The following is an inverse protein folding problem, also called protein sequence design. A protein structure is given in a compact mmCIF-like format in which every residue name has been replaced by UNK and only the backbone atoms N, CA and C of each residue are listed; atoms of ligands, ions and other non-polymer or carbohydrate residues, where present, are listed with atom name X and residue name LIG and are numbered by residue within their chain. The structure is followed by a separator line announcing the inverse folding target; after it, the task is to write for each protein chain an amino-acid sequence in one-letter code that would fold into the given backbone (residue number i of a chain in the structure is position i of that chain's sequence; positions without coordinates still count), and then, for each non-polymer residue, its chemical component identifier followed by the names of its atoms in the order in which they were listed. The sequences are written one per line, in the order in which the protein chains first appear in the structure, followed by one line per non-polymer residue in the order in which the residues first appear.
data_IF_021473844123
#
_entry.id   IF_021473844123
#
_cell.length_a   1.000
_cell.length_b   1.000
_cell.length_c   1.000
_cell.angle_alpha   90.00
_cell.angle_beta   90.00
_cell.angle_gamma   90.00
#
_symmetry.space_group_name_H-M   'P 1'
#
loop_
_entity.id
_entity.type
_entity.pdbx_description
1 polymer ?
#
# COMPACT_ATOMS: atom_id res chain seq x y z
N UNK A 1 27.52 -25.98 21.16
CA UNK A 1 26.08 -24.58 20.62
C UNK A 1 25.12 -25.17 21.25
N UNK A 2 23.98 -24.04 22.08
CA UNK A 2 22.94 -24.50 22.54
C UNK A 2 21.55 -24.43 21.69
N UNK A 3 20.49 -25.18 21.37
CA UNK A 3 19.74 -24.51 20.67
C UNK A 3 18.57 -23.12 20.93
N UNK A 4 18.63 -22.42 20.08
CA UNK A 4 17.99 -21.50 20.23
C UNK A 4 16.72 -21.49 20.27
N UNK A 5 15.75 -21.46 21.16
CA UNK A 5 14.44 -21.30 22.00
C UNK A 5 14.11 -20.18 21.72
N UNK A 6 13.04 -19.74 20.64
CA UNK A 6 12.65 -18.54 20.09
C UNK A 6 11.44 -18.45 21.67
N UNK A 7 11.67 -17.07 22.41
CA UNK A 7 10.91 -16.53 23.28
C UNK A 7 9.31 -16.81 22.65
N UNK A 8 8.17 -16.65 23.50
CA UNK A 8 7.03 -17.18 23.07
C UNK A 8 6.44 -15.55 22.45
N UNK A 9 6.82 -14.57 22.56
CA UNK A 9 6.29 -13.24 22.37
C UNK A 9 6.53 -13.49 20.85
N UNK A 10 8.02 -13.71 20.51
CA UNK A 10 8.30 -13.72 19.03
C UNK A 10 7.67 -14.68 18.02
N UNK A 11 7.01 -15.70 18.47
CA UNK A 11 5.80 -16.82 17.86
C UNK A 11 4.51 -16.01 17.69
N UNK A 12 3.75 -15.19 18.97
CA UNK A 12 2.73 -14.51 18.56
C UNK A 12 2.58 -13.58 17.75
N UNK A 13 3.80 -12.79 17.30
CA UNK A 13 3.80 -11.47 16.69
C UNK A 13 3.98 -12.33 14.81
N UNK A 14 4.11 -13.25 14.59
CA UNK A 14 4.39 -14.02 13.19
C UNK A 14 3.51 -14.50 12.98
N UNK A 15 2.26 -14.96 13.39
CA UNK A 15 1.10 -15.21 12.83
C UNK A 15 0.11 -13.92 12.34
N UNK A 16 0.31 -12.70 12.55
CA UNK A 16 -0.62 -11.50 12.61
C UNK A 16 -0.16 -10.57 11.51
N UNK A 17 0.75 -10.98 10.63
CA UNK A 17 0.98 -10.22 9.56
C UNK A 17 1.68 -10.98 8.09
N UNK A 18 1.03 -11.98 8.44
CA UNK A 18 0.90 -13.30 7.17
C UNK A 18 -0.98 -14.16 7.16
N UNK A 19 -1.69 -12.90 6.40
CA UNK A 19 -3.00 -13.00 6.35
C UNK A 19 -3.02 -12.93 4.60
N UNK A 20 -3.14 -13.93 4.18
CA UNK A 20 -3.64 -13.70 2.21
C UNK A 20 -4.19 -12.62 2.20
N UNK A 21 -3.42 -11.74 1.36
CA UNK A 21 -3.94 -10.33 0.31
C UNK A 21 -4.90 -10.37 -0.25
N UNK A 22 -5.48 -11.72 -0.80
CA UNK A 22 -5.96 -11.67 -2.10
C UNK A 22 -7.44 -11.23 -1.96
N UNK A 23 -7.88 -10.87 -0.89
CA UNK A 23 -9.69 -10.36 -0.81
C UNK A 23 -9.21 -9.10 -0.38
N UNK A 24 -8.02 -8.14 -0.37
CA UNK A 24 -8.00 -6.76 -0.09
C UNK A 24 -8.10 -5.91 -1.29
N UNK A 25 -7.91 -5.96 -2.66
CA UNK A 25 -8.31 -4.75 -3.56
C UNK A 25 -9.66 -4.99 -3.29
N UNK A 26 -10.26 -6.10 -3.88
CA UNK A 26 -12.19 -6.46 -3.45
C UNK A 26 -12.81 -5.96 -2.52
N UNK A 27 -12.33 -6.32 -1.17
CA UNK A 27 -12.96 -5.73 -0.15
C UNK A 27 -12.99 -4.20 -0.04
N UNK A 28 -12.09 -3.34 -0.26
CA UNK A 28 -11.24 -2.30 0.32
C UNK A 28 -11.98 -1.41 -0.86
N UNK A 29 -11.81 -1.94 -2.31
CA UNK A 29 -12.90 -1.23 -3.03
C UNK A 29 -14.15 -0.86 -2.84
N UNK A 30 -15.25 -2.37 -2.50
CA UNK A 30 -16.37 -2.79 -2.75
C UNK A 30 -17.01 -2.12 -1.36
N UNK A 31 -16.29 -2.09 0.03
CA UNK A 31 -17.19 -1.78 1.11
C UNK A 31 -17.87 -0.11 1.35
N UNK A 32 -17.71 0.59 -0.19
CA UNK A 32 -18.15 1.58 -0.02
C UNK A 32 -19.82 2.21 -1.00
N UNK A 33 -19.31 1.12 -2.29
CA UNK A 33 -20.49 0.74 -3.16
C UNK A 33 -20.14 -0.13 -4.32
N UNK A 34 -20.77 -1.48 -4.04
CA UNK A 34 -20.77 -2.64 -5.08
C UNK A 34 -20.54 -2.23 -6.79
N UNK A 35 -19.46 -1.67 -6.93
CA UNK A 35 -19.09 -1.73 -8.74
C UNK A 35 -19.60 -2.75 -9.90
N UNK A 36 -20.66 -2.53 -10.50
CA UNK A 36 -21.02 -3.64 -11.33
C UNK A 36 -19.76 -3.91 -11.92
N UNK A 37 -18.72 -4.83 -10.97
CA UNK A 37 -17.67 -5.22 -11.76
C UNK A 37 -18.29 -6.44 -12.87
N UNK A 38 -18.03 -6.25 -14.27
CA UNK A 38 -18.49 -7.63 -15.21
C UNK A 38 -17.16 -8.55 -14.85
N UNK A 39 -17.67 -9.69 -15.49
CA UNK A 39 -17.39 -10.82 -14.69
C UNK A 39 -15.58 -10.75 -14.91
N UNK A 40 -14.95 -10.01 -15.46
CA UNK A 40 -13.78 -10.43 -16.29
C UNK A 40 -12.31 -9.58 -15.83
N UNK A 41 -12.71 -8.99 -14.79
CA UNK A 41 -11.46 -8.45 -14.39
C UNK A 41 -10.42 -8.96 -13.59
N UNK A 42 -9.18 -9.51 -13.94
CA UNK A 42 -8.65 -10.61 -13.06
C UNK A 42 -7.54 -9.62 -12.25
N UNK A 43 -7.69 -9.66 -10.94
CA UNK A 43 -6.47 -9.55 -10.39
C UNK A 43 -5.06 -10.11 -10.98
N UNK A 44 -4.36 -9.35 -10.50
CA UNK A 44 -3.46 -9.65 -11.18
C UNK A 44 -2.29 -10.12 -9.69
N UNK A 45 -1.39 -10.87 -9.60
CA UNK A 45 -0.71 -10.90 -8.89
C UNK A 45 0.70 -11.34 -8.90
N UNK A 46 1.43 -10.36 -8.37
CA UNK A 46 3.63 -10.95 -8.88
C UNK A 46 4.15 -10.76 -7.67
N UNK A 47 5.14 -11.61 -7.69
CA UNK A 47 6.15 -11.87 -6.51
C UNK A 47 7.30 -10.90 -6.50
N UNK A 48 7.29 -9.66 -7.16
CA UNK A 48 7.61 -8.63 -7.07
C UNK A 48 6.90 -7.25 -7.04
N UNK A 49 7.70 -6.29 -6.66
CA UNK A 49 6.70 -5.06 -6.64
C UNK A 49 6.39 -4.88 -7.73
N UNK A 50 5.71 -3.54 -7.62
CA UNK A 50 4.96 -3.13 -9.13
C UNK A 50 6.51 -2.15 -10.01
N UNK A 51 6.25 -2.44 -11.00
CA UNK A 51 7.47 -2.19 -11.93
C UNK A 51 7.94 -0.80 -11.70
N UNK A 52 7.08 0.43 -11.12
CA UNK A 52 7.21 1.50 -10.87
C UNK A 52 7.84 2.07 -9.52
N UNK A 53 7.51 0.82 -8.58
CA UNK A 53 7.86 1.04 -7.57
C UNK A 53 9.13 -0.04 -7.38
N UNK A 54 9.83 -0.70 -8.47
CA UNK A 54 11.23 -1.34 -8.51
C UNK A 54 12.30 -0.47 -9.42
N UNK A 55 11.78 0.40 -9.78
CA UNK A 55 12.33 1.11 -10.82
C UNK A 55 12.58 2.74 -10.97
N UNK A 56 11.65 3.44 -9.90
CA UNK A 56 11.52 4.38 -9.73
C UNK A 56 12.93 5.24 -8.92
N UNK A 57 13.49 5.91 -9.51
CA UNK A 57 14.23 6.67 -8.57
C UNK A 57 13.80 7.79 -7.49
N UNK A 58 12.17 7.46 -7.02
CA UNK A 58 12.01 7.91 -5.63
C UNK A 58 11.94 6.73 -4.62
N UNK A 59 12.63 6.13 -4.49
CA UNK A 59 13.30 4.53 -3.96
C UNK A 59 13.09 5.29 -2.12
N UNK A 60 13.40 6.65 -1.59
CA UNK A 60 13.27 6.96 -0.41
C UNK A 60 12.66 6.16 0.88
N UNK A 61 11.32 5.50 0.60
CA UNK A 61 10.68 4.91 1.23
C UNK A 61 11.45 3.06 1.76
N UNK A 62 12.39 2.68 0.13
CA UNK A 62 13.38 1.61 0.57
C UNK A 62 14.36 1.53 1.64
N UNK A 63 15.40 2.99 1.54
CA UNK A 63 16.51 3.03 1.97
C UNK A 63 15.74 3.52 3.26
N UNK A 64 14.62 4.41 3.84
CA UNK A 64 14.35 4.61 5.06
C UNK A 64 14.21 2.83 5.72
N UNK A 65 13.41 1.95 5.29
CA UNK A 65 12.90 0.63 5.95
C UNK A 65 14.13 -0.32 5.62
N UNK A 66 14.70 -0.35 4.62
CA UNK A 66 16.30 -1.37 4.69
C UNK A 66 16.98 -0.74 4.46
N UNK A 67 17.92 0.04 5.08
CA UNK A 67 18.52 0.55 4.90
C UNK A 67 20.58 0.13 3.93
N UNK A 68 20.20 -0.98 4.67
CA UNK A 68 21.17 -1.95 4.23
C UNK A 68 21.35 -2.86 2.87
N UNK A 69 19.96 -2.92 2.41
CA UNK A 69 19.39 -3.40 0.89
C UNK A 69 19.31 -4.99 1.77
N UNK A 70 19.43 -5.09 2.49
CA UNK A 70 19.47 -6.84 2.92
C UNK A 70 18.13 -7.45 2.08
N UNK A 71 18.27 -8.68 2.01
CA UNK A 71 17.46 -9.84 1.26
C UNK A 71 16.01 -9.39 1.94
N UNK A 72 15.04 -9.11 1.06
CA UNK A 72 13.73 -8.30 1.34
C UNK A 72 12.65 -9.55 0.91
N UNK A 73 11.59 -9.34 1.30
CA UNK A 73 10.10 -10.24 0.87
C UNK A 73 9.28 -9.49 0.03
N UNK A 74 8.95 -9.60 -1.22
CA UNK A 74 7.92 -8.73 -1.83
C UNK A 74 7.17 -9.39 -2.31
N UNK A 75 5.79 -8.46 -2.52
CA UNK A 75 4.46 -9.10 -3.43
C UNK A 75 3.89 -7.78 -3.37
N UNK A 76 3.02 -8.20 -4.99
CA UNK A 76 2.13 -7.01 -5.05
C UNK A 76 0.88 -7.37 -6.20
N UNK A 77 0.04 -7.02 -5.70
CA UNK A 77 -1.01 -7.23 -6.63
C UNK A 77 -1.88 -5.78 -7.28
N UNK A 78 -2.39 -6.09 -8.24
CA UNK A 78 -2.83 -4.80 -9.56
C UNK A 78 -4.42 -5.55 -9.65
N UNK A 79 -5.31 -4.08 -10.11
CA UNK A 79 -6.48 -4.38 -10.75
C UNK A 79 -6.95 -3.15 -11.80
N UNK A 80 -7.04 -3.24 -13.10
CA UNK A 80 -7.00 -2.14 -14.14
C UNK A 80 -8.49 -1.71 -13.85
N UNK A 81 -8.92 -0.46 -13.30
CA UNK A 81 -10.84 -0.23 -13.65
C UNK A 81 -10.25 0.94 -14.78
N UNK A 82 -11.75 1.34 -15.03
CA UNK A 82 -11.53 2.83 -15.69
C UNK A 82 -12.23 3.79 -15.02
N UNK A 83 -11.34 4.79 -15.04
CA UNK A 83 -11.32 6.22 -14.47
C UNK A 83 -13.17 6.78 -14.25
N UNK A 84 -13.96 6.27 -15.15
CA UNK A 84 -15.34 6.80 -15.02
C UNK A 84 -16.20 5.38 -14.01
N UNK A 85 -15.93 4.34 -13.58
CA UNK A 85 -15.86 3.64 -12.82
C UNK A 85 -15.80 3.89 -11.13
N UNK A 86 -14.52 4.94 -11.05
CA UNK A 86 -13.77 5.38 -10.02
C UNK A 86 -15.18 6.57 -9.54
N UNK A 87 -15.39 7.28 -9.99
CA UNK A 87 -15.75 8.66 -10.10
C UNK A 87 -17.70 8.68 -9.73
N UNK A 88 -18.00 7.06 -10.18
CA UNK A 88 -19.37 7.06 -10.19
C UNK A 88 -20.11 6.67 -8.47
N UNK A 89 -18.76 6.10 -7.58
CA UNK A 89 -18.63 5.61 -6.56
C UNK A 89 -19.11 7.08 -5.53
N UNK A 90 -18.65 8.48 -6.22
CA UNK A 90 -19.53 9.20 -5.11
C UNK A 90 -21.02 9.58 -5.68
N UNK A 91 -21.49 9.85 -4.14
CA UNK A 91 -23.03 9.83 -4.73
C UNK A 91 -23.85 11.55 -4.67
N UNK A 92 -23.84 10.77 -6.23
CA UNK A 92 -24.46 11.68 -6.88
C UNK A 92 -23.95 13.17 -6.96
N UNK A 93 -22.52 13.19 -7.56
CA UNK A 93 -21.90 14.62 -7.93
C UNK A 93 -21.26 13.80 -9.18
N UNK A 94 -21.50 15.01 -10.19
CA UNK A 94 -20.24 14.55 -11.64
C UNK A 94 -19.27 14.89 -11.53
N UNK A 95 -18.45 15.16 -10.11
CA UNK A 95 -17.30 15.88 -10.26
C UNK A 95 -16.30 14.20 -10.00
N UNK A 96 -15.11 14.36 -10.75
CA UNK A 96 -13.94 13.27 -10.95
C UNK A 96 -13.25 13.31 -9.54
N UNK A 97 -13.14 12.05 -8.72
CA UNK A 97 -12.66 11.66 -7.34
C UNK A 97 -10.85 11.88 -7.89
N UNK A 98 -9.88 12.46 -7.40
CA UNK A 98 -8.82 13.20 -7.34
C UNK A 98 -7.90 11.72 -7.02
N UNK A 99 -6.66 11.60 -7.21
CA UNK A 99 -6.26 10.71 -6.86
C UNK A 99 -5.58 10.45 -5.00
N UNK A 100 -5.83 11.30 -4.73
CA UNK A 100 -5.78 11.75 -2.75
C UNK A 100 -6.45 11.22 -2.48
N UNK A 101 -7.95 11.35 -2.87
CA UNK A 101 -9.32 10.75 -2.43
C UNK A 101 -9.28 9.21 -2.79
N UNK A 102 -9.00 8.91 -3.86
CA UNK A 102 -8.54 7.47 -4.15
C UNK A 102 -7.85 6.52 -3.46
N UNK A 103 -6.28 7.05 -2.99
CA UNK A 103 -5.29 6.97 -1.99
C UNK A 103 -6.33 6.75 -0.83
N UNK A 104 -6.93 7.98 0.03
CA UNK A 104 -7.42 7.95 1.06
C UNK A 104 -7.84 7.01 1.60
N UNK A 105 -9.61 6.93 0.15
CA UNK A 105 -10.61 5.69 0.50
C UNK A 105 -9.48 4.21 0.42
N UNK A 106 -8.70 3.88 -0.44
CA UNK A 106 -7.67 2.59 -0.41
C UNK A 106 -7.32 2.58 1.11
N UNK A 107 -6.54 3.76 1.57
CA UNK A 107 -6.08 3.41 2.44
C UNK A 107 -7.08 3.32 4.05
N UNK A 108 -8.10 4.07 3.66
CA UNK A 108 -8.50 3.60 5.19
C UNK A 108 -9.39 2.15 4.55
N UNK A 109 -9.72 2.20 3.40
CA UNK A 109 -10.91 0.71 3.63
C UNK A 109 -9.61 -0.53 3.94
N UNK A 110 -8.63 0.01 3.22
CA UNK A 110 -7.06 -1.08 3.95
C UNK A 110 -7.57 -1.25 5.55
N UNK A 111 -7.13 -0.68 5.88
CA UNK A 111 -7.20 -0.98 7.58
C UNK A 111 -8.53 -1.06 8.45
N UNK A 112 -9.54 -1.01 7.76
CA UNK A 112 -10.95 -0.81 7.70
C UNK A 112 -11.21 -2.18 7.27
N UNK A 113 -10.72 -3.12 6.18
CA UNK A 113 -11.42 -4.48 5.63
C UNK A 113 -11.00 -5.74 6.40
N UNK A 114 -11.79 -6.67 6.54
CA UNK A 114 -11.63 -7.72 7.33
C UNK A 114 -10.10 -8.57 7.08
N UNK A 115 -9.15 -7.87 6.06
CA UNK A 115 -7.87 -8.40 5.81
C UNK A 115 -6.73 -7.70 7.12
N UNK A 116 -7.45 -6.49 7.95
CA UNK A 116 -6.91 -6.26 8.96
C UNK A 116 -7.32 -6.34 9.86
N UNK A 117 -8.70 -7.25 10.22
CA UNK A 117 -9.19 -7.34 11.49
C UNK A 117 -8.29 -8.31 12.78
N UNK A 118 -7.63 -9.22 12.02
CA UNK A 118 -6.95 -9.96 13.34
C UNK A 118 -6.07 -9.25 13.54
N UNK A 119 -5.51 -8.29 12.90
CA UNK A 119 -4.32 -7.21 13.36
C UNK A 119 -4.89 -6.37 14.06
N UNK A 120 -6.12 -5.74 13.56
CA UNK A 120 -7.01 -4.44 14.56
C UNK A 120 -7.20 -5.38 16.27
N UNK A 121 -8.02 -6.52 16.12
CA UNK A 121 -7.48 -7.48 17.38
C UNK A 121 -6.76 -6.98 18.41
N UNK A 122 -6.15 -7.47 17.97
CA UNK A 122 -4.90 -7.88 18.58
C UNK A 122 -3.75 -6.34 18.63
N UNK A 123 -3.50 -5.12 18.29
CA UNK A 123 -3.67 -4.24 18.43
C UNK A 123 -4.48 -3.28 19.69
N UNK A 124 -6.09 -3.59 19.32
CA UNK A 124 -6.77 -2.90 19.77
C UNK A 124 -6.47 -3.72 21.74
N UNK A 125 -6.33 -4.98 21.72
CA UNK A 125 -6.16 -5.68 23.02
C UNK A 125 -5.04 -5.12 23.74
N UNK A 126 -3.46 -5.11 22.73
CA UNK A 126 -2.74 -4.55 23.68
C UNK A 126 -3.15 -2.67 24.13
N UNK A 127 -3.73 -1.81 23.40
CA UNK A 127 -3.72 -0.54 23.58
C UNK A 127 -4.62 -0.72 24.86
N UNK A 128 -5.64 -1.25 24.85
CA UNK A 128 -6.30 -1.56 26.59
C UNK A 128 -5.39 -1.52 27.25
N UNK A 129 -4.14 -2.44 26.84
CA UNK A 129 -3.35 -2.68 28.58
C UNK A 129 -2.45 -1.51 28.07
N UNK A 130 -2.24 -0.33 27.80
CA UNK A 130 -1.68 0.28 27.73
C UNK A 130 0.34 0.00 27.33
N UNK A 131 -0.17 -0.88 26.38
CA UNK A 131 1.39 -1.29 25.35
C UNK A 131 1.06 -1.38 24.02
N UNK A 132 2.21 -0.66 23.56
CA UNK A 132 2.63 -0.68 22.36
C UNK A 132 2.92 -2.24 21.69
N UNK A 133 2.31 -2.54 20.09
CA UNK A 133 2.82 -4.12 20.14
C UNK A 133 4.32 -3.86 19.37
N UNK A 134 4.40 -3.27 18.26
CA UNK A 134 5.76 -2.84 17.85
C UNK A 134 5.62 -1.35 17.83
N UNK A 135 6.19 -0.36 18.81
CA UNK A 135 6.30 1.34 17.88
C UNK A 135 7.00 0.58 16.66
N UNK A 136 6.41 1.72 15.55
CA UNK A 136 7.01 1.76 14.98
C UNK A 136 8.15 2.80 14.76
N UNK A 137 10.00 2.57 14.05
CA UNK A 137 10.71 3.72 14.51
C UNK A 137 11.62 3.50 13.26
N UNK A 138 11.91 4.49 12.47
CA UNK A 138 13.29 4.71 11.55
C UNK A 138 14.06 5.83 11.34
N UNK A 139 14.91 5.46 11.49
CA UNK A 139 16.58 6.38 11.67
C UNK A 139 16.16 8.05 11.28
N UNK A 140 15.82 7.53 9.83
CA UNK A 140 15.55 8.40 8.90
C UNK A 140 14.28 8.99 8.47
N UNK A 141 13.56 8.73 9.72
CA UNK A 141 11.79 9.03 9.00
C UNK A 141 11.41 9.56 11.00
N UNK A 142 11.59 10.81 11.51
CA UNK A 142 10.75 11.20 13.05
C UNK A 142 9.77 11.19 12.83
N UNK A 143 9.05 10.83 13.43
CA UNK A 143 7.37 11.12 13.47
C UNK A 143 7.60 12.41 13.93
N UNK A 144 6.76 12.95 12.97
CA UNK A 144 6.74 14.78 13.55
C UNK A 144 5.18 14.56 12.13
N UNK A 145 4.64 14.55 11.94
CA UNK A 145 3.07 14.31 11.91
C UNK A 145 1.98 14.10 12.85
N UNK A 146 1.00 14.43 12.61
CA UNK A 146 -0.42 14.00 13.52
C UNK A 146 -0.77 12.58 14.11
N UNK A 147 -0.77 12.16 15.34
CA UNK A 147 -1.27 10.64 15.20
C UNK A 147 -2.76 10.52 15.00
N UNK A 148 -2.71 9.48 14.25
CA UNK A 148 -4.55 8.84 14.24
C UNK A 148 -4.50 7.34 14.90
N UNK A 149 -5.21 7.84 15.25
CA UNK A 149 -5.28 6.42 16.81
C UNK A 149 -6.07 5.44 16.25
N UNK A 150 -7.39 5.73 15.47
CA UNK A 150 -8.04 5.00 15.04
C UNK A 150 -8.79 5.14 13.75
N UNK A 151 -9.22 4.21 13.40
CA UNK A 151 -9.70 4.38 11.50
C UNK A 151 -10.76 5.53 11.12
N UNK A 152 -11.68 5.76 12.02
CA UNK A 152 -12.47 6.81 11.53
C UNK A 152 -11.49 8.32 11.28
N UNK A 153 -10.18 8.04 11.93
CA UNK A 153 -9.26 9.36 12.11
C UNK A 153 -8.61 9.40 10.65
N UNK A 154 -8.74 8.60 9.90
CA UNK A 154 -8.06 8.65 8.78
C UNK A 154 -9.62 9.19 7.96
N UNK A 155 -8.98 10.48 7.07
CA UNK A 155 -10.28 11.32 6.12
C UNK A 155 -10.48 10.03 4.78
N UNK A 156 -11.44 10.18 4.51
CA UNK A 156 -11.86 9.42 2.71
C UNK A 156 -11.37 10.28 2.07
N UNK A 157 -10.68 11.55 1.89
CA UNK A 157 -10.56 12.65 1.05
C UNK A 157 -9.44 13.07 0.94
N UNK A 158 -8.67 12.94 2.34
CA UNK A 158 -7.30 13.44 2.31
C UNK A 158 -5.87 12.50 2.91
N UNK A 159 -4.68 12.20 2.56
CA UNK A 159 -4.01 11.37 2.78
C UNK A 159 -3.42 11.95 4.34
N UNK A 160 -3.31 11.28 5.40
CA UNK A 160 -2.78 11.55 6.50
C UNK A 160 -0.83 11.97 5.88
N UNK A 161 -0.65 13.40 6.35
CA UNK A 161 0.32 14.11 5.88
C UNK A 161 1.68 12.83 6.42
N UNK A 162 2.59 13.25 5.79
CA UNK A 162 3.86 12.30 5.81
C UNK A 162 4.55 12.49 7.22
N UNK A 163 4.90 11.25 8.10
CA UNK A 163 5.20 11.83 9.23
C UNK A 163 4.08 11.38 10.15
N UNK A 164 2.92 11.08 9.82
CA UNK A 164 2.13 11.13 10.61
C UNK A 164 1.96 9.25 11.34
N UNK A 165 1.84 8.96 12.48
CA UNK A 165 1.64 7.88 13.24
C UNK A 165 -0.21 7.39 13.35
N UNK A 166 0.24 5.78 12.48
CA UNK A 166 -1.28 5.57 12.73
C UNK A 166 -1.48 4.34 13.56
N UNK A 167 -2.29 4.27 14.25
CA UNK A 167 -3.39 3.29 15.00
C UNK A 167 -2.32 3.15 16.32
N UNK A 168 -2.02 3.91 16.91
CA UNK A 168 -0.53 4.15 18.27
C UNK A 168 0.59 3.80 17.65
N UNK A 169 0.80 4.29 16.85
CA UNK A 169 2.44 4.24 16.26
C UNK A 169 3.22 3.32 15.85
N UNK A 170 1.56 2.24 15.52
CA UNK A 170 2.16 0.75 14.85
C UNK A 170 2.70 1.00 13.44
N UNK A 171 2.06 2.06 12.56
CA UNK A 171 2.81 2.49 11.26
C UNK A 171 3.13 3.77 10.96
N UNK A 172 3.50 4.41 10.32
CA UNK A 172 4.18 5.36 10.15
C UNK A 172 3.90 5.82 8.70
N UNK A 173 3.18 6.75 7.99
CA UNK A 173 3.20 7.69 6.45
C UNK A 173 4.87 7.79 6.42
N UNK A 174 5.51 6.95 5.80
CA UNK A 174 6.99 7.25 4.59
C UNK A 174 6.56 8.77 3.96
N UNK A 175 5.87 8.17 2.64
CA UNK A 175 5.98 9.28 1.70
C UNK A 175 4.70 9.68 0.75
N UNK A 176 4.87 10.50 0.34
CA UNK A 176 3.61 10.50 -0.40
C UNK A 176 3.71 11.23 -1.54
N UNK A 177 3.58 10.93 -2.69
CA UNK A 177 3.56 11.39 -4.07
C UNK A 177 2.11 11.25 -4.70
N UNK A 178 1.90 12.84 -5.11
CA UNK A 178 0.77 12.68 -6.20
C UNK A 178 0.73 13.74 -7.45
N UNK A 179 0.71 12.68 -8.41
CA UNK A 179 0.87 13.33 -9.38
C UNK A 179 -0.11 14.86 -10.00
N UNK A 180 0.45 15.52 -10.70
CA UNK A 180 -0.33 17.11 -10.84
C UNK A 180 -0.90 16.79 -11.67
N UNK A 181 -2.19 17.06 -11.71
CA UNK A 181 -3.17 17.15 -12.66
C UNK A 181 -3.52 18.24 -13.43
N UNK A 182 -2.62 17.85 -14.55
CA UNK A 182 -2.92 19.15 -15.50
C UNK A 182 -1.58 20.38 -15.12
N UNK A 183 -0.47 20.57 -15.83
CA UNK A 183 0.08 22.07 -16.23
C UNK A 183 0.52 21.81 -17.55
N UNK A 184 -0.14 22.42 -18.22
CA UNK A 184 0.21 23.16 -19.93
C UNK A 184 2.03 23.04 -19.97
N UNK A 185 2.57 21.77 -20.07
CA UNK A 185 3.56 22.15 -20.59
C UNK A 185 4.60 21.06 -21.26
N UNK A 186 3.74 20.52 -22.55
CA UNK A 186 4.54 19.64 -23.11
C UNK A 186 5.40 19.69 -24.07
N UNK A 187 6.64 19.81 -23.12
CA UNK A 187 7.90 20.29 -24.05
C UNK A 187 8.65 18.91 -23.65
N UNK A 188 8.36 18.01 -24.51
CA UNK A 188 9.57 16.99 -24.53
C UNK A 188 10.24 16.17 -23.69
N UNK A 189 9.53 15.24 -22.70
CA UNK A 189 10.15 14.23 -22.28
C UNK A 189 9.97 13.08 -23.12
N UNK A 190 11.39 12.01 -23.32
CA UNK A 190 11.10 11.27 -24.17
C UNK A 190 10.29 10.04 -23.69
N UNK A 191 9.42 9.59 -24.28
CA UNK A 191 8.79 8.76 -25.17
C UNK A 191 9.12 7.46 -24.87
N UNK A 192 8.81 6.44 -23.44
CA UNK A 192 8.43 5.55 -23.61
C UNK A 192 7.79 4.68 -22.36
N UNK A 193 7.68 5.12 -21.01
CA UNK A 193 7.27 4.65 -19.30
C UNK A 193 6.83 5.56 -18.91
N UNK A 194 7.03 7.44 -19.04
CA UNK A 194 6.18 8.11 -18.41
C UNK A 194 4.55 8.49 -18.31
N UNK A 195 4.42 6.85 -17.22
CA UNK A 195 3.12 6.81 -16.88
C UNK A 195 2.77 7.27 -15.84
N UNK A 196 1.89 8.59 -15.58
CA UNK A 196 1.57 9.44 -14.29
C UNK A 196 1.31 8.51 -13.18
N UNK A 197 2.04 8.78 -11.94
CA UNK A 197 1.65 7.92 -10.57
C UNK A 197 1.75 8.69 -9.26
N UNK A 198 0.67 8.09 -8.71
CA UNK A 198 0.16 8.75 -7.51
C UNK A 198 0.62 7.78 -6.41
N UNK A 199 0.86 7.88 -5.56
CA UNK A 199 1.42 6.70 -4.29
C UNK A 199 1.39 7.68 -3.14
N UNK A 200 1.22 6.33 -2.07
CA UNK A 200 1.43 6.55 -0.33
C UNK A 200 2.20 5.49 0.07
N UNK A 201 3.03 5.52 1.14
CA UNK A 201 3.99 4.85 1.49
C UNK A 201 3.57 4.37 2.94
N UNK A 202 3.28 3.68 3.52
CA UNK A 202 3.41 3.12 4.87
C UNK A 202 4.16 2.35 5.39
N UNK A 203 4.60 2.34 6.18
CA UNK A 203 6.11 2.01 6.73
C UNK A 203 5.53 1.16 8.43
N UNK A 204 6.00 0.00 8.86
CA UNK A 204 5.97 -0.86 9.38
C UNK A 204 7.01 -1.35 10.54
N UNK A 205 7.15 -1.61 11.58
CA UNK A 205 8.44 -1.94 12.45
C UNK A 205 9.42 -1.05 12.51
N UNK A 206 10.60 -1.33 12.73
CA UNK A 206 11.89 -0.63 13.29
C UNK A 206 13.42 -0.71 12.38
N UNK A 207 13.44 -0.27 11.85
CA UNK A 207 15.07 -0.23 10.78
C UNK A 207 16.21 -0.83 11.54
N UNK A 208 16.11 -0.32 13.61
CA UNK A 208 17.48 -0.86 14.09
C UNK A 208 17.22 -2.11 15.02
N UNK A 209 15.99 -2.58 14.55
CA UNK A 209 15.29 -3.98 14.81
C UNK A 209 15.89 -5.08 13.60
N UNK A 210 15.11 -6.66 13.81
CA UNK A 210 14.53 -7.42 13.55
C UNK A 210 13.68 -7.55 12.01
N UNK A 211 13.11 -6.46 12.36
CA UNK A 211 12.08 -6.77 11.22
C UNK A 211 11.21 -5.23 11.02
N UNK A 212 11.29 -4.93 9.37
CA UNK A 212 10.74 -3.24 9.12
C UNK A 212 10.15 -4.20 7.80
N UNK A 213 9.15 -2.86 7.72
CA UNK A 213 8.72 -3.58 6.22
C UNK A 213 7.41 -1.78 5.39
N UNK A 214 7.11 -1.66 4.40
CA UNK A 214 6.37 -1.16 4.10
C UNK A 214 5.19 -1.69 3.38
N UNK A 215 4.11 -0.79 2.86
CA UNK A 215 3.51 -1.11 2.17
C UNK A 215 3.15 0.33 0.66
N UNK A 216 2.95 -0.13 -0.11
CA UNK A 216 3.05 1.14 -1.35
C UNK A 216 1.41 1.24 -1.52
N UNK A 217 0.24 2.05 -1.71
CA UNK A 217 -0.99 2.36 -2.36
C UNK A 217 -0.18 3.25 -3.74
N UNK A 218 -0.58 2.83 -4.78
CA UNK A 218 -0.50 3.31 -6.24
C UNK A 218 -1.81 3.28 -6.88
N UNK A 219 -1.55 4.39 -7.87
CA UNK A 219 -2.25 4.23 -8.80
C UNK A 219 -1.37 4.66 -10.10
N UNK A 220 -1.54 4.41 -11.19
CA UNK A 220 -0.88 4.19 -12.39
C UNK A 220 -1.22 4.63 -13.53
N UNK A 221 -1.95 5.98 -14.59
CA UNK A 221 -2.67 6.48 -15.58
C UNK A 221 -2.27 5.43 -16.85
N UNK A 222 -3.04 4.73 -17.50
CA UNK A 222 -2.86 4.24 -18.60
C UNK A 222 -3.53 5.25 -19.78
N UNK A 223 -3.31 6.12 -20.46
CA UNK A 223 -4.49 6.48 -21.57
C UNK A 223 -4.43 5.55 -22.42
N UNK A 224 -5.73 4.67 -22.87
CA UNK A 224 -5.28 4.01 -23.89
C UNK A 224 -5.10 5.15 -25.56
N UNK A 225 -3.67 3.98 -26.14
CA UNK A 225 -3.24 4.67 -27.02
C UNK A 225 -4.69 4.80 -28.40
N UNK A 226 -5.15 5.63 -29.10
CA UNK A 226 -5.47 5.65 -30.21
C UNK A 226 -5.16 4.70 -31.40
N UNK A 227 -5.46 3.64 -31.66
CA UNK A 227 -5.60 2.59 -32.64
C UNK A 227 -6.56 3.54 -33.73
N UNK A 228 -5.50 3.92 -34.81
CA UNK A 228 -5.81 5.48 -35.83
C UNK A 228 -6.71 4.55 -36.57
N UNK A 229 -8.01 4.29 -36.36
CA UNK A 229 -9.17 4.62 -37.19
C UNK A 229 -10.52 5.94 -37.09
N UNK A 230 -10.40 6.42 -37.90
CA UNK A 230 -11.09 7.97 -37.62
C UNK A 230 -12.46 8.25 -37.16
N UNK A 231 -12.70 7.62 -35.88
CA UNK A 231 -13.63 8.31 -34.93
C UNK A 231 -12.72 8.64 -33.59
N UNK A 232 -12.59 10.19 -33.60
CA UNK A 232 -12.86 10.72 -32.43
C UNK A 232 -13.80 10.54 -31.11
N UNK A 233 -13.79 9.14 -30.71
CA UNK A 233 -14.55 8.68 -29.73
C UNK A 233 -13.28 8.98 -28.28
N UNK A 234 -13.14 10.24 -27.83
CA UNK A 234 -12.12 10.36 -26.18
C UNK A 234 -12.16 9.07 -25.41
N UNK A 235 -11.22 7.62 -25.63
CA UNK A 235 -10.80 6.45 -24.86
C UNK A 235 -11.09 6.86 -23.83
N UNK A 236 -11.64 5.87 -22.87
CA UNK A 236 -11.86 5.72 -21.55
C UNK A 236 -10.59 5.73 -21.10
N UNK A 237 -10.12 6.87 -20.00
CA UNK A 237 -8.88 6.73 -18.98
C UNK A 237 -9.09 5.28 -17.95
N UNK A 238 -7.94 3.96 -18.55
CA UNK A 238 -7.98 3.36 -17.57
C UNK A 238 -6.66 3.72 -16.39
N UNK A 239 -7.22 3.53 -15.31
CA UNK A 239 -6.45 3.58 -14.09
C UNK A 239 -6.44 2.02 -13.64
N UNK A 240 -4.93 2.07 -13.14
CA UNK A 240 -4.39 0.76 -12.51
C UNK A 240 -4.03 0.67 -11.09
N UNK A 241 -4.66 0.29 -10.30
CA UNK A 241 -4.36 0.67 -8.76
C UNK A 241 -3.44 -0.78 -8.39
N UNK A 242 -2.40 -0.22 -7.64
CA UNK A 242 -1.24 -1.28 -7.03
C UNK A 242 -1.54 -1.06 -5.64
N UNK A 243 -1.62 -2.55 -5.05
CA UNK A 243 -0.67 -2.75 -3.57
C UNK A 243 0.88 -3.57 -4.14
N UNK A 244 1.71 -2.91 -2.80
CA UNK A 244 2.76 -3.60 -2.88
C UNK A 244 3.34 -3.57 -1.90
N UNK A 245 3.71 -4.51 -1.36
CA UNK A 245 4.42 -4.76 0.04
C UNK A 245 6.17 -5.51 0.19
N UNK A 246 6.75 -5.18 1.18
CA UNK A 246 7.90 -5.50 1.62
C UNK A 246 8.04 -5.84 2.69
N UNK A 247 8.96 -6.44 3.26
CA UNK A 247 9.14 -6.60 4.45
C UNK A 247 10.63 -7.29 4.44
N UNK A 248 11.70 -6.72 6.00
CA UNK A 248 13.10 -7.48 5.82
C UNK A 248 13.56 -7.33 6.96
N UNK A 249 14.37 -7.96 7.06
CA UNK A 249 15.19 -8.51 8.68
C UNK A 249 16.49 -6.73 8.29
N UNK A 250 16.71 -5.90 8.61
CA UNK A 250 17.50 -4.80 8.68
C UNK A 250 18.60 -4.69 9.73
N UNK A 251 18.62 -5.64 10.27
CA UNK A 251 19.84 -6.07 11.27
C UNK A 251 20.63 -7.27 10.52
N UNK A 252 20.24 -8.36 10.22
CA UNK A 252 20.48 -9.42 9.70
C UNK A 252 20.05 -9.52 7.83
N UNK A 253 21.06 -10.03 7.07
CA UNK A 253 20.57 -10.23 5.93
C UNK A 253 20.01 -11.88 5.30
N UNK A 254 18.81 -12.14 6.07
CA UNK A 254 18.43 -13.18 5.63
C UNK A 254 16.79 -13.19 4.98
N UNK A 255 16.46 -13.86 4.79
CA UNK A 255 14.39 -14.02 5.16
C UNK A 255 14.28 -14.30 6.25
N UNK A 256 12.97 -13.10 6.83
CA UNK A 256 12.23 -13.25 7.80
C UNK A 256 11.86 -14.12 8.59
N UNK A 257 11.04 -15.18 7.39
CA UNK A 257 10.70 -16.57 7.63
C UNK A 257 11.28 -17.49 6.98
N UNK A 258 10.84 -18.70 7.61
CA UNK A 258 11.03 -19.92 6.11
C UNK A 258 9.75 -19.91 5.36
N UNK A 259 10.23 -20.40 4.11
CA UNK A 259 9.51 -20.61 2.91
C UNK A 259 7.94 -20.82 3.13
N UNK A 260 7.60 -21.68 3.78
CA UNK A 260 6.58 -22.76 4.51
C UNK A 260 5.57 -21.73 5.07
N UNK A 261 6.04 -20.67 5.92
CA UNK A 261 4.71 -19.91 6.39
C UNK A 261 4.12 -18.63 5.57
N UNK A 262 5.05 -18.21 3.98
CA UNK A 262 4.87 -17.32 2.96
C UNK A 262 3.80 -18.67 2.04
N UNK A 263 3.67 -19.80 2.06
CA UNK A 263 3.20 -20.48 0.87
C UNK A 263 1.64 -20.50 0.94
N UNK A 264 1.35 -19.93 2.71
CA UNK A 264 0.06 -19.50 2.97
C UNK A 264 -0.39 -18.40 2.31
N UNK A 265 0.54 -17.46 2.41
CA UNK A 265 -0.16 -16.45 1.81
C UNK A 265 -0.11 -16.29 0.29
N UNK A 266 0.57 -17.29 -0.56
CA UNK A 266 0.56 -17.20 -2.29
C UNK A 266 -1.04 -17.81 -2.65
N UNK A 267 -2.28 -18.84 -1.49
CA UNK A 267 -2.71 -19.72 -2.49
C UNK A 267 -4.51 -19.18 -2.20
N UNK A 268 -4.52 -17.95 -1.95
CA UNK A 268 -6.49 -17.66 -1.81
C UNK A 268 -6.22 -16.43 -2.85
#
# INVERSE_FOLDING_TARGET
MPPFRPSLPLLLTTFTIVVPTTSILLATYLYTRPLPLPKQRMISINDGLSHSFATSPHDHSLKIVNPKSHTARTDSRSITLLRSSISKSKSGSEEEVGDEEILARYLRGYFGGWSFAPERILLSGFSMIGRKLIPVGFSEMPATGPEVQKLEGISKVNLPAKGSLLFGGNFIVLDIHLASSGSESWEKVPEKDSSEISYVDVGFGDDRKKFAGMHRFEIQHHFAKEEKDEKEEKGEEEVRIWYSSLSCNPSIDRPLFWDWAFALHRRV
#
